data_IF_496740414486
#
_entry.id   IF_496740414486
#
_cell.length_a   1.000
_cell.length_b   1.000
_cell.length_c   1.000
_cell.angle_alpha   90.00
_cell.angle_beta   90.00
_cell.angle_gamma   90.00
#
_symmetry.space_group_name_H-M   'P 1'
#
loop_
_entity.id
_entity.type
_entity.pdbx_description
1 polymer ?
#
# COMPACT_ATOMS: atom_id res chain seq x y z
N UNK A 1 -6.76 -23.91 4.66
CA UNK A 1 -7.56 -22.01 4.17
C UNK A 1 -6.80 -22.12 3.20
N UNK A 2 -7.64 -21.37 1.78
CA UNK A 2 -6.70 -20.56 1.11
C UNK A 2 -5.79 -19.87 0.72
N UNK A 3 -4.65 -19.59 0.28
CA UNK A 3 -3.12 -18.54 -0.02
C UNK A 3 -4.13 -17.25 -0.03
N UNK A 4 -4.78 -16.88 -1.04
CA UNK A 4 -6.09 -16.11 -1.24
C UNK A 4 -6.71 -15.18 0.10
N UNK A 5 -7.58 -16.21 0.62
CA UNK A 5 -8.14 -16.20 1.85
C UNK A 5 -7.48 -15.99 3.30
N UNK A 6 -6.29 -16.23 3.19
CA UNK A 6 -5.19 -15.85 4.31
C UNK A 6 -4.55 -14.07 3.71
N UNK A 7 -4.60 -14.00 2.54
CA UNK A 7 -3.96 -12.59 2.26
C UNK A 7 -4.71 -11.64 2.41
N UNK A 8 -6.09 -11.64 2.02
CA UNK A 8 -7.61 -10.64 2.18
C UNK A 8 -7.67 -11.21 3.73
N UNK A 9 -7.58 -11.90 4.85
CA UNK A 9 -7.81 -11.38 5.84
C UNK A 9 -6.59 -10.68 6.86
N UNK A 10 -5.44 -11.13 6.40
CA UNK A 10 -4.15 -9.75 6.73
C UNK A 10 -4.24 -8.67 6.23
N UNK A 11 -4.71 -8.72 4.86
CA UNK A 11 -4.87 -7.43 4.31
C UNK A 11 -5.75 -6.45 5.14
N UNK A 12 -7.37 -6.82 5.22
CA UNK A 12 -8.37 -6.21 6.06
C UNK A 12 -7.84 -6.03 7.78
N UNK A 13 -6.79 -6.63 8.10
CA UNK A 13 -6.64 -6.31 9.54
C UNK A 13 -5.55 -5.37 9.65
N UNK A 14 -4.57 -5.16 8.44
CA UNK A 14 -3.34 -4.23 8.65
C UNK A 14 -4.36 -2.83 7.97
N UNK A 15 -4.70 -2.86 6.96
CA UNK A 15 -5.69 -1.72 6.27
C UNK A 15 -6.49 -1.21 7.38
N UNK A 16 -7.16 -1.76 7.86
CA UNK A 16 -8.24 -1.91 9.09
C UNK A 16 -7.39 -0.73 10.04
N UNK A 17 -6.53 -1.22 10.62
CA UNK A 17 -5.68 -1.22 11.96
C UNK A 17 -5.41 0.54 11.17
N UNK A 18 -4.87 0.25 10.15
CA UNK A 18 -4.17 1.85 9.41
C UNK A 18 -4.91 2.60 9.29
N UNK A 19 -6.36 2.79 9.28
CA UNK A 19 -7.43 3.28 8.77
C UNK A 19 -7.76 3.80 10.05
N UNK A 20 -8.00 3.10 11.22
CA UNK A 20 -7.97 3.46 12.72
C UNK A 20 -6.98 4.68 13.25
N UNK A 21 -5.80 4.29 12.83
CA UNK A 21 -4.73 4.94 13.31
C UNK A 21 -4.87 6.34 12.16
N UNK A 22 -5.23 6.44 11.56
CA UNK A 22 -5.36 7.97 10.30
C UNK A 22 -6.21 8.38 10.75
N UNK A 23 -7.32 7.90 11.52
CA UNK A 23 -8.30 8.86 12.35
C UNK A 23 -8.19 9.06 13.48
N UNK A 24 -7.26 8.04 14.48
CA UNK A 24 -7.02 8.70 15.87
C UNK A 24 -5.42 9.42 16.69
N UNK A 25 -4.34 9.40 15.16
CA UNK A 25 -3.68 10.51 14.87
C UNK A 25 -3.30 11.25 14.37
N UNK A 26 -4.35 12.09 13.42
CA UNK A 26 -3.56 12.87 12.55
C UNK A 26 -4.69 13.94 13.25
N UNK A 27 -3.80 15.02 14.13
CA UNK A 27 -4.61 16.24 14.61
C UNK A 27 -4.94 17.30 13.58
N UNK A 28 -4.51 17.23 11.52
CA UNK A 28 -5.07 18.12 11.13
C UNK A 28 -5.82 17.24 9.59
N UNK A 29 -7.38 17.88 9.77
CA UNK A 29 -8.38 17.12 9.01
C UNK A 29 -7.34 16.88 7.51
N UNK A 30 -6.58 18.14 7.05
CA UNK A 30 -5.97 17.91 5.93
C UNK A 30 -5.00 16.63 5.31
N UNK A 31 -3.99 16.32 6.66
CA UNK A 31 -3.31 15.47 6.23
C UNK A 31 -3.61 14.27 7.00
N UNK A 32 -5.15 14.16 7.77
CA UNK A 32 -5.76 13.01 7.66
C UNK A 32 -6.63 12.44 5.89
N UNK A 33 -7.06 13.33 5.35
CA UNK A 33 -7.52 13.14 4.08
C UNK A 33 -6.15 12.71 2.92
N UNK A 34 -5.18 12.81 3.14
CA UNK A 34 -3.93 13.02 2.05
C UNK A 34 -3.35 11.10 2.58
N UNK A 35 -3.28 11.34 3.97
CA UNK A 35 -3.30 9.86 4.65
C UNK A 35 -3.89 8.98 4.39
N UNK A 36 -4.87 9.34 4.47
CA UNK A 36 -6.56 8.29 4.43
C UNK A 36 -6.63 8.28 2.46
N UNK A 37 -6.18 9.14 2.18
CA UNK A 37 -6.22 8.72 0.32
C UNK A 37 -5.22 7.93 0.11
N UNK A 38 -3.89 8.34 0.56
CA UNK A 38 -3.07 6.78 0.68
C UNK A 38 -2.53 5.87 0.49
N UNK A 39 -3.80 5.62 2.31
CA UNK A 39 -3.86 4.22 2.55
C UNK A 39 -4.83 3.38 1.90
N UNK A 40 -6.06 4.22 1.20
CA UNK A 40 -6.74 3.39 0.27
C UNK A 40 -6.36 2.70 -0.59
N UNK A 41 -5.02 3.98 -1.55
CA UNK A 41 -4.62 3.20 -2.42
C UNK A 41 -3.57 2.14 -2.29
N UNK A 42 -3.19 2.23 -1.86
CA UNK A 42 -2.19 1.06 -0.91
C UNK A 42 -2.94 -0.40 -0.58
N UNK A 43 -4.43 -0.10 -0.15
CA UNK A 43 -5.26 -1.21 0.24
C UNK A 43 -5.82 -1.72 -1.15
N UNK A 44 -5.99 -0.78 -2.04
CA UNK A 44 -6.45 -1.51 -3.51
C UNK A 44 -5.62 -1.87 -4.28
N UNK A 45 -3.87 -1.82 -4.36
CA UNK A 45 -2.85 -2.14 -4.91
C UNK A 45 -2.82 -3.92 -3.94
N UNK A 46 -2.99 -3.84 -2.72
CA UNK A 46 -2.69 -4.82 -2.15
C UNK A 46 -4.13 -6.28 -2.43
N UNK A 47 -5.19 -5.59 -2.46
CA UNK A 47 -6.02 -6.56 -2.99
C UNK A 47 -5.88 -7.03 -4.50
N UNK A 48 -5.40 -6.41 -5.50
CA UNK A 48 -5.26 -6.85 -6.51
C UNK A 48 -4.14 -7.40 -6.67
N UNK A 49 -3.45 -7.44 -6.00
CA UNK A 49 -1.93 -8.11 -5.93
C UNK A 49 -2.69 -9.33 -5.11
N UNK A 50 -3.24 -9.78 -4.35
CA UNK A 50 -3.50 -10.88 -3.83
C UNK A 50 -5.14 -12.10 -5.25
N UNK A 51 -5.28 -11.23 -5.66
CA UNK A 51 -6.00 -11.88 -6.92
C UNK A 51 -5.37 -11.82 -7.78
N UNK A 52 -4.41 -11.41 -8.21
CA UNK A 52 -3.08 -12.12 -9.18
C UNK A 52 -2.64 -13.36 -8.59
N UNK A 53 -2.16 -13.07 -7.24
CA UNK A 53 -1.48 -14.14 -6.61
C UNK A 53 -2.25 -15.32 -6.83
N UNK A 54 -3.33 -15.59 -6.45
CA UNK A 54 -4.28 -16.40 -6.48
C UNK A 54 -4.53 -17.05 -8.01
N UNK A 55 -4.55 -16.06 -9.54
CA UNK A 55 -4.77 -15.98 -10.54
C UNK A 55 -4.46 -16.41 -11.16
N UNK A 56 -2.91 -16.25 -11.17
CA UNK A 56 -1.45 -16.53 -11.90
C UNK A 56 -0.11 -16.28 -10.98
N UNK A 57 0.18 -17.33 -10.49
CA UNK A 57 1.52 -16.95 -9.49
C UNK A 57 2.50 -16.55 -10.05
N UNK A 58 2.70 -17.20 -11.79
CA UNK A 58 3.47 -16.67 -12.87
C UNK A 58 4.02 -15.17 -12.73
N UNK A 59 2.47 -14.42 -12.94
CA UNK A 59 2.83 -12.97 -13.36
C UNK A 59 2.72 -12.33 -11.84
N UNK A 60 2.72 -12.90 -10.57
CA UNK A 60 2.58 -12.34 -9.63
C UNK A 60 4.22 -11.75 -8.83
N UNK A 61 4.86 -12.75 -9.30
CA UNK A 61 6.19 -12.44 -8.46
C UNK A 61 7.45 -11.35 -9.41
N UNK A 62 6.76 -11.25 -10.99
CA UNK A 62 7.85 -9.63 -11.81
C UNK A 62 6.67 -8.78 -11.24
N UNK A 63 5.24 -8.22 -11.07
CA UNK A 63 4.80 -7.52 -10.94
C UNK A 63 5.06 -7.08 -9.39
N UNK A 64 5.39 -7.99 -8.27
CA UNK A 64 5.88 -7.42 -7.07
C UNK A 64 7.35 -6.79 -7.31
N UNK A 65 8.51 -7.80 -8.13
CA UNK A 65 9.69 -7.41 -8.32
C UNK A 65 9.93 -5.56 -8.46
N UNK A 66 9.07 -5.39 -10.14
CA UNK A 66 8.74 -4.36 -10.23
C UNK A 66 8.41 -3.41 -9.67
N UNK A 67 7.17 -3.71 -8.72
CA UNK A 67 6.91 -2.47 -7.50
C UNK A 67 8.09 -1.84 -6.12
N UNK A 68 8.70 -2.88 -6.10
CA UNK A 68 9.72 -3.31 -5.31
C UNK A 68 10.57 -2.27 -5.74
N UNK A 69 11.19 -2.53 -6.94
CA UNK A 69 12.43 -1.58 -7.65
C UNK A 69 11.23 -0.19 -7.52
N UNK A 70 10.10 -0.10 -8.04
CA UNK A 70 9.42 1.81 -8.07
C UNK A 70 10.06 1.80 -7.20
N UNK A 71 9.28 1.36 -5.74
CA UNK A 71 9.49 1.69 -4.41
C UNK A 71 10.59 2.26 -3.94
N UNK A 72 11.59 1.26 -4.55
CA UNK A 72 13.03 1.90 -3.74
C UNK A 72 13.66 2.92 -4.68
N UNK A 73 13.21 2.81 -5.73
CA UNK A 73 13.77 3.85 -6.49
C UNK A 73 12.97 5.40 -6.40
N UNK A 74 11.76 5.56 -5.67
CA UNK A 74 11.20 6.51 -5.49
C UNK A 74 11.05 7.13 -4.00
N UNK A 75 12.20 6.37 -3.32
CA UNK A 75 12.74 6.23 -1.84
C UNK A 75 13.91 7.57 -2.53
N UNK A 76 15.08 7.44 -3.37
CA UNK A 76 15.68 7.80 -3.54
C UNK A 76 15.70 9.25 -4.35
N UNK A 77 14.36 9.32 -5.22
CA UNK A 77 13.57 10.26 -6.21
C UNK A 77 12.93 11.60 -5.44
N UNK A 78 12.74 11.07 -3.76
CA UNK A 78 11.86 11.69 -3.22
C UNK A 78 12.15 13.03 -3.13
N UNK A 79 13.56 13.39 -2.87
CA UNK A 79 13.96 14.60 -2.82
C UNK A 79 13.97 15.73 -3.61
N UNK A 80 14.07 14.58 -5.04
CA UNK A 80 13.75 15.46 -6.53
C UNK A 80 12.07 15.66 -6.53
N UNK A 81 11.42 15.02 -6.44
CA UNK A 81 9.53 14.75 -6.63
C UNK A 81 9.19 16.27 -5.77
N UNK A 82 9.64 16.12 -4.92
CA UNK A 82 8.78 16.53 -3.70
C UNK A 82 9.10 17.83 -2.90
N UNK A 83 10.67 18.30 -3.33
CA UNK A 83 11.45 19.70 -3.04
C UNK A 83 12.31 19.36 -1.67
N UNK A 84 12.82 19.59 -1.83
CA UNK A 84 13.65 19.39 -0.37
C UNK A 84 13.06 20.51 0.68
N UNK A 85 12.17 20.10 1.81
CA UNK A 85 11.64 20.22 3.00
C UNK A 85 13.17 19.62 3.68
N UNK A 86 13.65 20.38 3.52
CA UNK A 86 14.57 20.20 5.30
C UNK A 86 14.30 21.41 6.21
#
# INVERSE_FOLDING_TARGET
MSQYRLMNMIGIFIFGGIALLVVLQTDKAEKAIEAGAFAAVMAVIYFVLAAICEKNRSIFIPVIGVLAVLAVSMIFLQGFFFGSHH
#
